data_IF_946112691083
#
_entry.id   IF_946112691083
#
_cell.length_a   1.000
_cell.length_b   1.000
_cell.length_c   1.000
_cell.angle_alpha   90.00
_cell.angle_beta   90.00
_cell.angle_gamma   90.00
#
_symmetry.space_group_name_H-M   'P 1'
#
loop_
_entity.id
_entity.type
_entity.pdbx_description
1 polymer ?
#
# COMPACT_ATOMS: atom_id res chain seq x y z
N UNK A 1 19.98 5.70 19.91
CA UNK A 1 19.10 5.23 18.74
C UNK A 1 18.49 4.42 18.25
N UNK A 2 17.40 4.11 18.27
CA UNK A 2 16.58 2.80 17.42
C UNK A 2 16.75 2.27 16.59
N UNK A 3 17.92 1.28 16.16
CA UNK A 3 18.01 0.62 14.97
C UNK A 3 17.64 0.40 13.78
N UNK A 4 16.07 -0.23 14.34
CA UNK A 4 14.79 -0.01 13.36
C UNK A 4 14.71 0.92 12.86
N UNK A 5 14.60 2.08 13.64
CA UNK A 5 13.79 3.44 13.34
C UNK A 5 14.77 3.88 12.19
N UNK A 6 16.08 4.05 12.34
CA UNK A 6 16.70 4.39 11.48
C UNK A 6 16.99 3.75 10.23
N UNK A 7 17.12 2.75 10.22
CA UNK A 7 17.22 1.96 8.67
C UNK A 7 15.73 2.07 8.15
N UNK A 8 14.45 2.55 8.70
CA UNK A 8 13.42 2.52 7.78
C UNK A 8 13.38 3.72 6.78
N UNK A 9 13.71 4.64 8.03
CA UNK A 9 14.18 6.51 6.95
C UNK A 9 15.32 6.04 6.58
N UNK A 10 16.29 5.67 6.47
CA UNK A 10 17.20 5.25 5.49
C UNK A 10 16.44 4.56 4.04
N UNK A 11 15.52 3.57 4.36
CA UNK A 11 15.04 2.88 3.17
C UNK A 11 14.33 3.76 2.46
N UNK A 12 13.61 4.77 3.55
CA UNK A 12 12.75 5.65 2.72
C UNK A 12 13.62 6.87 1.46
N UNK A 13 14.34 7.40 2.43
CA UNK A 13 15.61 7.91 1.52
C UNK A 13 16.11 7.61 0.61
N UNK A 14 16.73 6.60 0.47
CA UNK A 14 17.69 5.26 -0.33
C UNK A 14 16.40 5.09 -1.55
N UNK A 15 14.91 4.95 -1.21
CA UNK A 15 14.43 4.75 -2.60
C UNK A 15 13.61 5.79 -2.79
N UNK A 16 13.35 7.04 -2.39
CA UNK A 16 12.95 8.31 -3.07
C UNK A 16 14.24 8.76 -3.61
N UNK A 17 15.29 8.82 -3.12
CA UNK A 17 16.24 9.81 -4.07
C UNK A 17 17.37 9.05 -4.50
N UNK A 18 17.44 7.58 -4.23
CA UNK A 18 18.81 6.94 -4.76
C UNK A 18 18.57 5.90 -6.26
N UNK A 19 19.72 5.79 -6.94
CA UNK A 19 19.63 4.74 -7.91
C UNK A 19 19.64 3.57 -7.72
N UNK A 20 18.05 3.15 -7.38
CA UNK A 20 17.70 1.77 -6.33
C UNK A 20 17.28 1.04 -7.77
N UNK A 21 16.60 1.66 -8.78
CA UNK A 21 16.25 0.50 -9.92
C UNK A 21 16.86 -0.38 -10.47
N UNK A 22 16.16 -1.34 -10.74
CA UNK A 22 17.20 -2.47 -11.62
C UNK A 22 17.56 -2.07 -12.63
N UNK A 23 18.91 -2.30 -12.70
CA UNK A 23 20.48 -2.32 -13.65
C UNK A 23 20.34 -3.31 -15.07
N UNK A 24 19.78 -4.71 -14.52
CA UNK A 24 19.97 -5.14 -15.59
C UNK A 24 18.45 -6.54 -15.55
N UNK A 25 18.01 -6.12 -14.53
CA UNK A 25 16.61 -7.07 -14.67
C UNK A 25 15.18 -6.33 -15.42
N UNK A 26 14.18 -6.57 -15.65
CA UNK A 26 13.22 -5.66 -17.08
C UNK A 26 12.03 -6.49 -15.90
N UNK A 27 11.02 -5.69 -16.56
CA UNK A 27 9.35 -5.88 -15.80
C UNK A 27 8.93 -7.47 -16.67
N UNK A 28 9.26 -7.51 -18.35
CA UNK A 28 9.62 -8.04 -19.00
C UNK A 28 7.98 -7.47 -19.93
N UNK A 29 7.71 -6.53 -19.83
CA UNK A 29 6.54 -5.57 -20.00
C UNK A 29 7.28 -4.97 -21.33
N UNK A 30 8.37 -5.00 -21.71
CA UNK A 30 8.74 -4.74 -23.44
C UNK A 30 8.43 -5.67 -23.86
N UNK A 31 8.10 -7.17 -24.01
CA UNK A 31 7.82 -8.22 -24.47
C UNK A 31 6.30 -8.07 -24.46
N UNK A 32 5.50 -7.11 -24.02
CA UNK A 32 4.00 -7.19 -24.61
C UNK A 32 3.57 -6.29 -25.02
N UNK A 33 2.48 -6.25 -26.31
CA UNK A 33 2.40 -5.17 -26.97
C UNK A 33 0.94 -5.45 -27.15
N UNK A 34 0.57 -4.33 -26.59
CA UNK A 34 -0.94 -4.00 -26.48
C UNK A 34 -1.69 -3.87 -28.45
N UNK A 35 -2.19 -4.52 -28.86
CA UNK A 35 -2.85 -4.56 -30.39
C UNK A 35 -3.45 -3.10 -30.70
N UNK A 36 -3.15 -2.24 -31.11
CA UNK A 36 -3.67 -1.31 -31.49
C UNK A 36 -4.77 -1.42 -32.04
N UNK A 37 -6.03 -0.71 -32.00
CA UNK A 37 -7.15 -0.66 -32.72
C UNK A 37 -7.00 1.20 -32.87
N UNK A 38 -7.20 1.03 -34.77
CA UNK A 38 -7.34 2.54 -34.95
C UNK A 38 -8.64 3.45 -35.27
N UNK A 39 -9.64 2.16 -35.37
CA UNK A 39 -11.27 2.33 -35.13
C UNK A 39 -12.14 1.67 -34.35
N UNK A 40 -11.82 1.96 -32.78
CA UNK A 40 -12.10 1.23 -31.83
C UNK A 40 -13.86 1.18 -31.87
N UNK A 41 -14.41 1.52 -32.62
CA UNK A 41 -16.15 2.40 -32.93
C UNK A 41 -16.45 2.72 -31.52
N UNK A 42 -15.39 3.10 -30.16
CA UNK A 42 -16.15 3.40 -29.21
C UNK A 42 -15.45 5.36 -28.91
N UNK A 43 -16.02 5.63 -27.90
CA UNK A 43 -15.66 7.50 -27.56
C UNK A 43 -15.09 6.85 -26.55
N UNK A 44 -14.40 7.71 -26.31
CA UNK A 44 -12.95 7.98 -25.19
C UNK A 44 -13.87 7.77 -23.37
N UNK A 45 -15.29 9.36 -23.86
CA UNK A 45 -15.69 9.05 -22.23
C UNK A 45 -16.84 8.15 -22.08
N UNK A 46 -17.03 6.94 -22.94
CA UNK A 46 -17.73 5.81 -22.88
C UNK A 46 -16.69 4.82 -22.31
N UNK A 47 -15.21 4.94 -21.96
CA UNK A 47 -14.08 3.96 -20.95
C UNK A 47 -14.43 4.73 -19.61
N UNK A 48 -14.62 3.48 -19.15
CA UNK A 48 -14.60 3.27 -17.70
C UNK A 48 -13.42 2.63 -16.67
N UNK A 49 -12.64 3.15 -15.96
CA UNK A 49 -11.85 2.34 -15.35
C UNK A 49 -12.24 1.94 -13.97
N UNK A 50 -13.57 2.31 -13.56
CA UNK A 50 -13.91 2.29 -12.41
C UNK A 50 -14.02 0.36 -12.54
N UNK A 51 -14.41 -0.44 -11.19
CA UNK A 51 -14.43 -1.00 -10.71
C UNK A 51 -15.05 -1.15 -8.99
N UNK A 52 -15.76 -2.81 -8.27
CA UNK A 52 -15.71 -2.09 -7.69
C UNK A 52 -14.72 -4.04 -6.32
N UNK A 53 -14.17 -3.46 -5.84
CA UNK A 53 -13.21 -4.68 -4.98
C UNK A 53 -13.11 -4.49 -3.21
N UNK A 54 -13.54 -6.08 -3.01
CA UNK A 54 -14.09 -6.04 -1.74
C UNK A 54 -14.76 -5.20 -1.05
N UNK A 55 -15.75 -4.71 -1.86
CA UNK A 55 -17.25 -4.01 -1.96
C UNK A 55 -17.29 -2.50 -1.79
N UNK A 56 -15.70 -2.10 -1.86
CA UNK A 56 -15.76 -0.51 -2.11
C UNK A 56 -15.46 -0.30 -3.96
N UNK A 57 -15.64 0.70 -4.11
CA UNK A 57 -15.63 1.34 -5.60
C UNK A 57 -14.80 2.13 -6.09
N UNK A 58 -14.02 1.38 -6.71
CA UNK A 58 -12.63 2.69 -6.93
C UNK A 58 -12.92 3.20 -8.45
N UNK A 59 -11.72 4.44 -8.96
CA UNK A 59 -12.06 5.13 -9.86
C UNK A 59 -11.06 4.59 -10.81
N UNK A 60 -10.14 3.35 -10.68
CA UNK A 60 -9.10 2.91 -11.38
C UNK A 60 -8.72 1.91 -10.76
N UNK A 61 -8.52 0.86 -11.56
CA UNK A 61 -7.88 -0.49 -11.40
C UNK A 61 -6.26 -0.15 -10.67
N UNK A 62 -5.74 0.63 -10.27
CA UNK A 62 -4.91 0.84 -9.44
C UNK A 62 -4.74 1.02 -7.59
N UNK A 63 -3.84 0.32 -6.99
CA UNK A 63 -3.39 0.33 -5.82
C UNK A 63 -1.62 0.70 -5.26
N UNK A 64 -1.99 1.74 -4.78
CA UNK A 64 -0.51 2.25 -3.97
C UNK A 64 0.14 1.50 -3.08
N UNK A 65 0.55 0.50 -3.35
CA UNK A 65 1.36 -1.01 -2.49
C UNK A 65 2.46 -0.30 -1.55
N UNK A 66 2.24 -1.18 -0.36
CA UNK A 66 2.94 -1.46 1.03
C UNK A 66 4.65 -0.75 1.03
N UNK A 67 4.48 0.50 1.53
CA UNK A 67 6.20 1.00 1.33
C UNK A 67 6.81 1.26 3.23
N UNK A 68 5.37 1.75 4.19
CA UNK A 68 6.36 2.11 5.29
C UNK A 68 5.60 2.09 5.84
N UNK A 69 5.67 2.63 7.65
CA UNK A 69 5.06 2.59 8.38
C UNK A 69 5.65 2.50 9.83
N UNK A 70 5.50 3.20 11.49
CA UNK A 70 6.73 2.96 12.40
C UNK A 70 8.03 4.37 12.63
N UNK A 71 7.55 4.96 12.06
CA UNK A 71 8.57 6.31 11.73
C UNK A 71 7.29 7.53 11.94
N UNK A 72 7.75 9.03 12.49
CA UNK A 72 7.17 9.98 12.33
C UNK A 72 7.26 10.68 10.78
N UNK A 73 8.16 10.38 9.96
CA UNK A 73 8.37 10.64 8.32
C UNK A 73 7.40 9.64 7.85
N UNK A 74 7.60 8.54 8.04
CA UNK A 74 6.24 7.26 8.07
C UNK A 74 5.01 7.28 7.80
N UNK A 75 4.87 8.15 9.24
CA UNK A 75 3.48 8.33 8.90
C UNK A 75 3.02 9.87 8.46
N UNK A 76 3.51 10.28 8.43
CA UNK A 76 3.47 11.33 7.48
C UNK A 76 3.16 11.11 5.48
N UNK A 77 4.06 10.05 5.28
CA UNK A 77 3.86 9.37 4.22
C UNK A 77 2.58 8.58 3.87
N UNK A 78 2.31 8.04 4.63
CA UNK A 78 1.17 7.53 5.03
C UNK A 78 -0.14 8.41 4.99
N UNK A 79 -0.15 9.21 5.55
CA UNK A 79 -1.26 10.33 5.65
C UNK A 79 -1.54 11.08 4.10
N UNK A 80 -0.19 11.51 3.60
CA UNK A 80 -0.01 12.10 2.43
C UNK A 80 -0.98 11.31 1.17
N UNK A 81 0.07 9.97 1.36
CA UNK A 81 -0.75 8.87 0.50
C UNK A 81 -1.89 8.68 0.41
N UNK A 82 -2.33 8.44 1.86
CA UNK A 82 -3.84 8.16 2.35
C UNK A 82 -4.85 9.02 1.68
N UNK A 83 -4.59 10.81 1.56
CA UNK A 83 -5.28 11.62 1.25
C UNK A 83 -5.29 11.50 -0.41
N UNK A 84 -4.47 11.21 -0.84
CA UNK A 84 -4.10 11.29 -2.52
C UNK A 84 -5.29 10.11 -2.73
N UNK A 85 -5.04 8.97 -2.25
CA UNK A 85 -5.60 7.43 -2.87
C UNK A 85 -7.29 8.03 -2.84
N UNK A 86 -7.53 8.54 -1.35
CA UNK A 86 -9.08 8.44 -1.13
C UNK A 86 -9.69 9.91 -2.25
N UNK A 87 -8.84 10.81 -2.37
CA UNK A 87 -8.86 11.98 -3.04
C UNK A 87 -9.35 11.66 -4.91
N UNK A 88 -8.64 10.55 -5.53
CA UNK A 88 -8.35 9.67 -6.32
C UNK A 88 -9.21 8.36 -6.59
N UNK A 89 -9.85 8.25 -5.49
CA UNK A 89 -10.57 6.29 -5.53
C UNK A 89 -9.70 5.52 -6.07
N UNK A 90 -8.55 5.44 -5.56
CA UNK A 90 -7.27 4.57 -5.79
C UNK A 90 -7.43 3.64 -4.12
N UNK A 91 -6.80 2.58 -4.70
CA UNK A 91 -6.32 1.40 -3.52
C UNK A 91 -4.82 1.85 -2.53
N UNK A 92 -4.75 1.83 -1.47
CA UNK A 92 -4.10 2.07 -0.61
C UNK A 92 -3.41 0.64 0.09
N UNK A 93 -2.20 0.02 0.10
CA UNK A 93 -1.75 -0.69 0.95
C UNK A 93 -0.50 -0.20 2.22
N UNK A 94 -0.56 -0.08 3.46
CA UNK A 94 0.06 0.52 4.51
C UNK A 94 1.24 -0.65 4.52
N UNK A 95 2.32 -0.15 4.85
CA UNK A 95 3.57 -0.96 5.01
C UNK A 95 3.40 -2.45 6.25
N UNK A 96 4.36 -2.72 6.08
CA UNK A 96 4.34 -4.03 7.42
C UNK A 96 4.68 -3.91 8.73
N UNK A 97 3.19 -4.13 9.13
CA UNK A 97 2.66 -3.37 11.08
C UNK A 97 3.28 -4.61 11.69
N UNK A 98 4.35 -5.22 11.58
CA UNK A 98 5.23 -5.81 12.31
C UNK A 98 6.21 -4.84 13.50
N UNK A 99 6.10 -3.67 13.49
CA UNK A 99 6.32 -2.64 13.96
C UNK A 99 5.25 -2.00 15.33
N UNK A 100 4.31 -2.43 15.03
CA UNK A 100 3.25 -2.21 16.41
C UNK A 100 2.94 -3.32 17.36
N UNK A 101 3.61 -4.74 16.66
CA UNK A 101 3.73 -6.05 17.72
C UNK A 101 5.08 -5.55 18.83
N UNK A 102 5.91 -5.05 18.43
CA UNK A 102 7.33 -4.83 19.07
C UNK A 102 6.81 -3.32 19.85
N UNK A 103 6.37 -2.31 19.44
CA UNK A 103 5.67 -0.99 19.53
C UNK A 103 4.52 -0.59 19.68
N UNK A 104 3.25 -1.26 20.50
CA UNK A 104 1.80 -0.71 20.58
C UNK A 104 1.71 1.40 20.33
N UNK A 105 2.43 1.97 20.34
CA UNK A 105 2.68 3.50 20.42
C UNK A 105 3.06 3.34 18.83
N UNK A 106 3.37 2.64 18.31
CA UNK A 106 3.89 3.04 16.55
C UNK A 106 2.60 2.86 15.56
N UNK A 107 1.58 2.16 16.27
CA UNK A 107 -0.26 2.31 15.95
C UNK A 107 -0.27 3.39 14.83
N UNK A 108 -0.10 4.68 15.49
CA UNK A 108 -0.62 5.78 15.27
C UNK A 108 -0.04 6.21 13.79
N UNK A 109 1.26 5.58 13.61
CA UNK A 109 2.35 5.93 12.33
C UNK A 109 1.38 5.25 10.97
N UNK A 110 -0.19 4.34 11.31
CA UNK A 110 -0.44 3.42 10.04
C UNK A 110 -1.95 3.65 10.10
N UNK A 111 -2.52 4.38 11.04
CA UNK A 111 -4.09 5.66 11.69
C UNK A 111 -3.61 6.22 10.23
N UNK A 112 -4.76 5.98 9.49
CA UNK A 112 -5.09 7.06 8.09
C UNK A 112 -6.32 7.28 8.02
N UNK A 113 -7.41 6.49 8.34
CA UNK A 113 -8.80 6.65 8.76
C UNK A 113 -9.56 7.62 9.04
N UNK A 114 -8.73 8.63 9.90
CA UNK A 114 -9.30 10.05 9.90
C UNK A 114 -9.44 10.77 8.50
N UNK A 115 -8.22 10.71 7.83
CA UNK A 115 -8.28 11.42 6.67
C UNK A 115 -8.60 10.75 5.28
N UNK A 116 -9.13 9.46 5.63
CA UNK A 116 -9.26 8.60 4.47
C UNK A 116 -10.42 7.13 4.65
N UNK A 117 -11.18 7.42 4.69
CA UNK A 117 -12.46 6.70 6.10
C UNK A 117 -13.23 6.03 4.74
N UNK A 118 -13.20 6.11 3.52
CA UNK A 118 -13.75 5.43 2.77
C UNK A 118 -13.00 4.66 1.31
N UNK A 119 -11.33 4.97 1.93
CA UNK A 119 -10.01 3.93 0.97
C UNK A 119 -10.23 2.68 1.29
N UNK A 120 -10.09 1.69 0.07
CA UNK A 120 -9.89 0.82 -0.27
C UNK A 120 -8.44 0.19 0.45
N UNK A 121 -8.18 0.20 1.76
CA UNK A 121 -7.02 -0.21 2.92
C UNK A 121 -6.92 -1.56 3.26
N UNK A 122 -5.64 -1.42 2.65
CA UNK A 122 -4.81 -3.04 2.66
C UNK A 122 -3.64 -3.15 4.24
N UNK A 123 -4.02 -3.81 4.81
CA UNK A 123 -3.15 -4.16 5.93
C UNK A 123 -2.10 -5.24 5.78
N UNK A 124 -1.28 -4.97 5.86
CA UNK A 124 0.13 -5.90 5.41
C UNK A 124 1.62 -6.33 6.51
N UNK A 125 1.75 -7.89 6.60
CA UNK A 125 2.08 -8.06 7.79
C UNK A 125 3.30 -9.00 6.56
N UNK A 126 4.76 -9.68 7.35
CA UNK A 126 5.51 -10.63 6.48
C UNK A 126 4.79 -12.32 6.94
N UNK A 127 5.47 -13.20 6.06
CA UNK A 127 4.93 -14.01 5.93
C UNK A 127 5.31 -15.16 7.46
N UNK A 128 6.46 -14.72 8.00
CA UNK A 128 7.28 -15.62 9.11
C UNK A 128 6.61 -15.02 10.39
N UNK A 129 5.91 -13.73 10.01
CA UNK A 129 5.83 -12.78 11.73
C UNK A 129 3.80 -13.94 11.44
N UNK A 130 3.44 -13.75 10.40
CA UNK A 130 1.90 -14.38 10.50
C UNK A 130 1.70 -15.50 10.80
N UNK A 131 3.32 -16.47 10.48
CA UNK A 131 2.96 -18.22 10.93
C UNK A 131 3.71 -18.36 12.39
N UNK A 132 3.75 -16.69 13.07
CA UNK A 132 4.23 -17.51 14.62
C UNK A 132 2.72 -16.97 15.34
N UNK A 133 2.03 -16.43 14.61
CA UNK A 133 0.49 -15.20 15.54
C UNK A 133 -0.59 -16.60 14.77
N UNK A 134 -1.51 -16.54 16.07
CA UNK A 134 -3.57 -16.52 15.82
C UNK A 134 -3.69 -16.58 14.55
N UNK A 135 -4.61 -16.87 14.09
CA UNK A 135 -5.60 -15.93 13.18
C UNK A 135 -6.28 -14.74 13.60
N UNK A 136 -6.44 -15.05 14.97
CA UNK A 136 -7.33 -13.61 15.61
C UNK A 136 -6.11 -12.52 16.21
N UNK A 137 -4.83 -12.87 16.11
CA UNK A 137 -3.96 -12.38 16.10
C UNK A 137 -3.37 -11.09 15.36
N UNK A 138 -3.48 -11.80 14.36
CA UNK A 138 -3.54 -11.55 12.66
C UNK A 138 -4.83 -10.23 12.53
N UNK A 139 -6.12 -10.72 13.07
CA UNK A 139 -7.21 -10.04 12.77
C UNK A 139 -7.21 -8.98 13.60
N UNK A 140 -7.22 -8.64 14.83
CA UNK A 140 -6.64 -8.32 15.37
C UNK A 140 -5.78 -6.87 15.32
N UNK A 141 -4.76 -7.21 14.90
CA UNK A 141 -3.38 -6.24 14.38
C UNK A 141 -3.74 -5.40 13.06
N UNK A 142 -5.06 -6.56 11.87
CA UNK A 142 -4.81 -5.39 10.82
C UNK A 142 -6.41 -4.69 10.89
N UNK A 143 -7.23 -5.39 11.81
CA UNK A 143 -9.04 -4.60 12.33
C UNK A 143 -8.14 -3.56 13.07
N UNK A 144 -7.10 -3.08 13.76
CA UNK A 144 -6.78 -2.02 14.60
C UNK A 144 -6.35 -0.83 13.84
N UNK A 145 -6.06 -1.01 12.43
CA UNK A 145 -5.77 -0.11 11.26
C UNK A 145 -7.10 0.53 10.23
N UNK A 146 -7.95 -0.54 10.70
CA UNK A 146 -9.44 -0.12 10.08
C UNK A 146 -9.02 -0.98 8.31
N UNK A 147 -8.25 -1.71 8.13
CA UNK A 147 -7.61 -2.48 6.90
C UNK A 147 -8.95 -3.54 6.25
N UNK A 148 -9.40 -3.01 5.45
CA UNK A 148 -10.74 -3.77 4.54
C UNK A 148 -10.12 -4.94 4.33
N UNK A 149 -8.85 -5.44 3.77
CA UNK A 149 -8.05 -6.78 3.31
C UNK A 149 -6.55 -6.52 4.39
N UNK A 150 -6.08 -7.64 3.97
CA UNK A 150 -4.24 -8.07 4.15
C UNK A 150 -3.72 -8.47 3.14
N UNK A 151 -2.52 -7.68 2.97
CA UNK A 151 -1.10 -8.41 2.44
C UNK A 151 -0.79 -9.26 3.34
N UNK A 152 0.16 -10.53 2.84
CA UNK A 152 1.14 -11.37 3.61
C UNK A 152 2.40 -11.26 2.48
N UNK A 153 3.57 -10.26 3.04
CA UNK A 153 4.22 -10.25 2.19
C UNK A 153 5.21 -11.56 2.08
N UNK A 154 5.97 -12.03 1.19
CA UNK A 154 6.89 -13.48 1.18
C UNK A 154 8.38 -12.78 1.74
#
# INVERSE_FOLDING_TARGET
>A
MDLIASRKNDHLTLTADGDVGFRGTTTHFECVRLQHDALPELAEADVSSELTVFGKRLQAPVLVAAMTGGTEEAERVNRDLARACEARGLAFGLGSQRAMLKRPEAARTFMVRDEAPNLLLFGNIGGIQAAQMSTQEVADLVGMVGADALCVHL
#
